data_IF_593180850217
#
_entry.id   IF_593180850217
#
_cell.length_a   1.000
_cell.length_b   1.000
_cell.length_c   1.000
_cell.angle_alpha   90.00
_cell.angle_beta   90.00
_cell.angle_gamma   90.00
#
_symmetry.space_group_name_H-M   'P 1'
#
loop_
_entity.id
_entity.type
_entity.pdbx_description
1 polymer ?
#
# COMPACT_ATOMS: atom_id res chain seq x y z
N UNK A 1 -8.56 7.50 12.51
CA UNK A 1 -6.70 7.93 12.58
C UNK A 1 -6.19 7.96 11.50
N UNK A 2 -5.79 9.51 11.34
CA UNK A 2 -5.06 9.97 10.10
C UNK A 2 -4.34 9.13 9.22
N UNK A 3 -5.09 9.05 7.77
CA UNK A 3 -3.69 8.10 7.34
C UNK A 3 -2.44 8.92 6.97
N UNK A 4 -1.42 8.73 8.20
CA UNK A 4 -0.25 9.96 8.09
C UNK A 4 0.91 8.42 7.83
N UNK A 5 0.06 7.59 6.87
CA UNK A 5 0.91 6.87 5.70
C UNK A 5 2.35 7.53 5.19
N UNK A 6 3.72 7.52 5.87
CA UNK A 6 4.43 8.31 5.57
C UNK A 6 5.37 8.61 3.93
N UNK A 7 4.75 10.04 3.51
CA UNK A 7 4.77 9.90 2.35
C UNK A 7 6.43 9.93 2.35
N UNK A 8 7.71 10.80 3.41
CA UNK A 8 8.67 10.32 3.38
C UNK A 8 8.90 8.69 3.18
N UNK A 9 8.26 7.90 3.76
CA UNK A 9 8.94 6.27 3.56
C UNK A 9 8.68 6.11 2.22
N UNK A 10 7.65 6.52 1.71
CA UNK A 10 7.56 6.15 -0.08
C UNK A 10 8.89 6.87 -0.78
N UNK A 11 8.81 8.12 -0.47
CA UNK A 11 10.00 8.57 -1.35
C UNK A 11 11.53 8.26 -1.20
N UNK A 12 11.73 8.06 0.20
CA UNK A 12 12.63 6.82 1.09
C UNK A 12 12.77 5.57 -0.20
N UNK A 13 11.55 4.73 -0.68
CA UNK A 13 11.71 3.69 -1.14
C UNK A 13 12.47 4.22 -2.97
N UNK A 14 11.31 5.24 -3.21
CA UNK A 14 11.80 5.88 -4.35
C UNK A 14 13.31 6.11 -4.84
N UNK A 15 13.68 6.78 -3.79
CA UNK A 15 15.23 6.80 -3.68
C UNK A 15 16.13 5.86 -4.04
N UNK A 16 16.00 4.45 -3.14
CA UNK A 16 16.30 3.48 -3.76
C UNK A 16 16.32 2.98 -5.09
N UNK A 17 15.62 3.83 -5.84
CA UNK A 17 15.78 3.25 -7.30
C UNK A 17 14.54 2.23 -7.41
N UNK A 18 13.07 1.96 -6.69
CA UNK A 18 12.81 1.26 -6.64
C UNK A 18 11.32 2.17 -7.54
N UNK A 19 10.37 1.27 -8.81
CA UNK A 19 9.24 1.80 -9.18
C UNK A 19 8.12 1.77 -8.25
N UNK A 20 7.13 3.22 -7.83
CA UNK A 20 6.08 2.46 -7.16
C UNK A 20 4.78 3.06 -8.66
N UNK A 21 4.41 2.37 -8.97
CA UNK A 21 3.27 2.41 -10.35
C UNK A 21 1.77 2.61 -9.88
N UNK A 22 1.86 1.69 -8.38
CA UNK A 22 0.38 1.27 -7.76
C UNK A 22 0.66 1.21 -6.45
N UNK A 23 -0.27 1.90 -5.49
CA UNK A 23 -0.12 1.85 -3.89
C UNK A 23 -1.53 1.21 -3.97
N UNK A 24 -2.20 -0.30 -3.01
CA UNK A 24 -3.15 -0.38 -2.08
C UNK A 24 -3.33 -0.34 -1.36
N UNK A 25 -4.52 0.95 -0.39
CA UNK A 25 -4.82 0.94 0.74
C UNK A 25 -5.77 -0.02 1.54
N UNK A 26 -5.99 -0.71 2.54
CA UNK A 26 -6.67 -1.27 2.76
C UNK A 26 -6.83 -0.56 4.45
N UNK A 27 -8.27 0.18 4.70
CA UNK A 27 -9.03 0.51 6.04
C UNK A 27 -10.10 0.54 5.85
N UNK A 28 -10.78 -0.24 7.00
CA UNK A 28 -12.31 -0.39 7.53
C UNK A 28 -12.85 0.93 7.10
N UNK A 29 -12.53 2.08 7.02
CA UNK A 29 -12.70 2.97 7.13
C UNK A 29 -13.26 3.36 5.18
N UNK A 30 -12.72 2.77 4.53
CA UNK A 30 -13.15 2.38 3.17
C UNK A 30 -13.92 1.64 3.02
N UNK A 31 -15.04 0.49 3.92
CA UNK A 31 -16.07 0.18 3.61
C UNK A 31 -16.88 0.98 3.74
N UNK A 32 -17.36 1.87 3.86
CA UNK A 32 -18.87 3.52 3.81
C UNK A 32 -17.81 3.86 4.38
N UNK A 33 -17.10 5.40 3.80
CA UNK A 33 -16.27 6.13 3.55
C UNK A 33 -17.08 7.20 3.73
N UNK A 34 -16.82 8.32 4.87
CA UNK A 34 -17.23 9.61 5.22
C UNK A 34 -16.38 10.31 4.03
N UNK A 35 -16.87 11.90 4.13
CA UNK A 35 -16.70 12.84 4.10
C UNK A 35 -14.71 12.97 4.14
N UNK A 36 -14.37 12.77 5.42
CA UNK A 36 -13.22 12.76 6.44
C UNK A 36 -11.78 11.95 5.10
N UNK A 37 -12.56 10.12 5.22
CA UNK A 37 -12.24 9.53 4.44
C UNK A 37 -11.87 9.92 3.43
N UNK A 38 -12.74 10.16 2.36
CA UNK A 38 -12.62 10.51 1.16
C UNK A 38 -11.64 12.01 1.07
N UNK A 39 -11.70 12.94 1.95
CA UNK A 39 -11.01 14.13 1.99
C UNK A 39 -9.29 13.39 2.11
N UNK A 40 -8.46 12.72 2.85
CA UNK A 40 -7.38 12.37 3.06
C UNK A 40 -7.17 12.01 1.94
N UNK A 41 -8.28 10.33 1.21
CA UNK A 41 -7.29 9.46 -0.04
C UNK A 41 -6.92 10.31 -1.15
N UNK A 42 -8.08 12.06 -1.18
CA UNK A 42 -7.63 12.81 -2.43
C UNK A 42 -6.58 13.11 -2.26
N UNK A 43 -6.74 14.29 -0.68
CA UNK A 43 -5.04 14.93 -0.48
C UNK A 43 -3.65 13.97 -0.57
N UNK A 44 -4.03 12.49 -0.17
CA UNK A 44 -3.09 11.62 -0.51
C UNK A 44 -2.49 11.42 -2.10
N UNK A 45 -3.86 11.37 -2.83
CA UNK A 45 -3.59 10.90 -4.09
C UNK A 45 -3.13 12.64 -4.97
N UNK A 46 -3.09 13.19 -5.03
CA UNK A 46 -2.96 15.05 -4.68
C UNK A 46 -1.41 14.77 -4.92
N UNK A 47 -0.97 14.31 -3.47
CA UNK A 47 0.52 14.77 -2.82
C UNK A 47 1.50 13.25 -3.94
N UNK A 48 0.60 12.33 -4.41
CA UNK A 48 1.57 11.41 -5.18
C UNK A 48 2.08 12.26 -6.83
N UNK A 49 0.51 12.86 -6.84
CA UNK A 49 1.04 13.55 -8.40
C UNK A 49 1.31 14.58 -8.03
N UNK A 50 1.90 15.45 -7.39
CA UNK A 50 3.00 16.58 -6.75
C UNK A 50 4.45 16.08 -6.84
N UNK A 51 4.71 15.19 -6.36
CA UNK A 51 5.66 14.54 -5.80
C UNK A 51 6.34 13.35 -7.75
N UNK A 52 5.22 12.99 -8.40
CA UNK A 52 6.08 12.74 -9.72
C UNK A 52 5.71 13.64 -10.74
N UNK A 53 5.22 14.78 -10.74
CA UNK A 53 5.51 15.74 -11.32
C UNK A 53 7.08 16.99 -11.24
N UNK A 54 7.26 16.67 -9.69
CA UNK A 54 8.76 16.96 -9.64
C UNK A 54 9.81 16.76 -10.19
N UNK A 55 9.64 14.74 -10.52
CA UNK A 55 10.52 14.26 -10.59
C UNK A 55 10.09 13.80 -12.43
N UNK A 56 9.39 14.37 -13.29
CA UNK A 56 8.90 14.19 -14.41
C UNK A 56 8.68 12.48 -14.37
N UNK A 57 7.87 11.77 -13.49
CA UNK A 57 7.80 10.30 -13.39
C UNK A 57 5.71 10.19 -13.62
N UNK A 58 5.36 9.11 -13.78
CA UNK A 58 3.75 9.15 -13.62
C UNK A 58 3.42 8.64 -12.18
N UNK A 59 2.87 9.35 -12.23
CA UNK A 59 2.19 9.01 -10.95
C UNK A 59 1.75 7.81 -10.68
N UNK A 60 1.71 7.60 -9.17
CA UNK A 60 1.10 5.87 -8.53
C UNK A 60 -0.71 6.10 -8.66
N UNK A 61 -0.91 5.13 -8.99
CA UNK A 61 -2.70 4.73 -8.97
C UNK A 61 -2.46 4.41 -7.61
N UNK A 62 -3.50 5.34 -6.79
CA UNK A 62 -3.72 5.23 -5.67
C UNK A 62 -5.33 3.96 -5.83
N UNK A 63 -5.30 2.28 -5.41
CA UNK A 63 -6.43 1.83 -4.71
C UNK A 63 -6.77 1.79 -3.01
N UNK A 64 -8.23 1.94 -3.02
CA UNK A 64 -8.45 1.74 -1.66
C UNK A 64 -9.89 0.93 -1.27
N UNK A 65 -9.72 -0.02 -0.24
CA UNK A 65 -10.29 -0.86 -0.11
C UNK A 65 -10.35 -1.05 1.20
N UNK A 66 -11.89 -1.57 1.46
CA UNK A 66 -12.36 -1.77 2.99
C UNK A 66 -11.76 -2.85 3.47
N UNK A 67 -11.25 -4.32 3.19
CA UNK A 67 -10.73 -5.12 3.80
C UNK A 67 -10.18 -6.04 2.92
N UNK A 68 -9.08 -6.86 3.04
CA UNK A 68 -7.99 -7.82 2.65
C UNK A 68 -8.79 -8.37 1.41
N UNK A 69 -9.89 -9.28 1.55
CA UNK A 69 -10.81 -9.60 0.75
C UNK A 69 -10.99 -9.19 -0.45
N UNK A 70 -11.19 -7.83 -0.23
CA UNK A 70 -11.81 -6.89 -1.57
C UNK A 70 -10.30 -6.99 -2.16
N UNK A 71 -9.28 -6.99 -1.74
CA UNK A 71 -8.05 -6.62 -2.49
C UNK A 71 -7.44 -7.65 -3.03
N UNK A 72 -7.43 -8.92 -2.39
CA UNK A 72 -7.03 -10.23 -2.99
C UNK A 72 -8.17 -10.59 -4.50
N UNK A 73 -9.61 -10.02 -4.30
CA UNK A 73 -10.03 -10.22 -5.51
C UNK A 73 -9.87 -9.28 -6.46
N UNK A 74 -9.33 -8.35 -5.88
CA UNK A 74 -8.52 -7.11 -7.61
C UNK A 74 -7.41 -7.48 -8.06
N UNK A 75 -6.61 -8.31 -7.17
CA UNK A 75 -5.09 -8.48 -7.33
C UNK A 75 -5.40 -10.13 -8.43
N UNK A 76 -6.21 -10.91 -8.64
CA UNK A 76 -6.34 -11.48 -9.59
C UNK A 76 -6.17 -11.52 -10.88
N UNK A 77 -5.91 -12.58 -11.75
CA UNK A 77 -5.03 -11.91 -13.47
C UNK A 77 -5.99 -11.06 -13.99
N UNK A 78 -5.90 -10.04 -14.14
CA UNK A 78 -6.61 -8.91 -15.43
C UNK A 78 -7.36 -7.82 -14.27
N UNK A 79 -7.57 -8.48 -12.83
CA UNK A 79 -7.44 -7.31 -11.99
C UNK A 79 -7.04 -5.81 -11.99
N UNK A 80 -8.12 -5.28 -11.10
CA UNK A 80 -7.23 -3.68 -11.15
C UNK A 80 -6.33 -3.92 -10.01
N UNK A 81 -6.18 -4.31 -9.36
CA UNK A 81 -4.93 -4.36 -8.25
C UNK A 81 -3.93 -5.29 -8.99
N UNK A 82 -4.00 -6.01 -9.74
CA UNK A 82 -3.17 -7.34 -10.74
C UNK A 82 -1.67 -6.50 -10.40
N UNK A 83 -1.13 -5.16 -10.37
CA UNK A 83 -0.13 -4.71 -10.61
C UNK A 83 0.18 -3.78 -8.99
N UNK A 84 -0.33 -4.41 -7.99
CA UNK A 84 0.52 -3.70 -6.44
C UNK A 84 1.91 -3.97 -6.38
N UNK A 85 2.01 -2.42 -6.49
CA UNK A 85 3.50 -2.45 -6.15
C UNK A 85 3.97 -2.22 -4.71
N UNK A 86 3.04 -1.71 -3.68
CA UNK A 86 3.01 -1.57 -2.48
C UNK A 86 1.39 -1.47 -1.94
N UNK A 87 1.50 -2.44 -0.97
CA UNK A 87 0.26 -2.93 0.10
C UNK A 87 0.51 -2.31 1.01
N UNK A 88 -0.43 -1.07 1.39
CA UNK A 88 -0.64 -0.48 3.04
C UNK A 88 -1.72 -1.12 3.78
N UNK A 89 -1.70 -1.84 4.85
CA UNK A 89 -2.51 -1.79 5.69
C UNK A 89 -2.64 -1.13 7.10
N UNK A 90 -3.85 -0.56 7.04
CA UNK A 90 -4.08 0.92 8.00
C UNK A 90 -4.83 0.36 9.40
N UNK A 91 -5.34 -0.94 9.28
CA UNK A 91 -6.12 -1.39 10.51
C UNK A 91 -4.67 -2.24 11.63
N UNK A 92 -4.43 -1.77 12.65
CA UNK A 92 -3.83 -2.60 13.67
C UNK A 92 -3.85 -4.21 14.07
N UNK A 93 -5.21 -4.23 13.86
CA UNK A 93 -5.55 -5.66 14.21
C UNK A 93 -7.31 -5.82 13.41
N UNK A 94 -6.88 -7.22 12.47
CA UNK A 94 -8.15 -7.54 11.20
C UNK A 94 -8.12 -8.71 11.36
N UNK A 95 -9.46 -9.22 11.54
CA UNK A 95 -9.67 -10.95 11.37
C UNK A 95 -9.10 -11.43 10.55
N UNK A 96 -8.51 -12.40 10.60
CA UNK A 96 -7.52 -13.47 9.71
C UNK A 96 -6.58 -12.83 9.23
N UNK A 97 -5.67 -12.11 10.15
CA UNK A 97 -4.34 -11.14 10.01
C UNK A 97 -3.25 -12.22 10.17
N UNK A 98 -2.79 -13.16 10.38
CA UNK A 98 -2.36 -14.56 10.57
C UNK A 98 -2.07 -15.63 9.41
N UNK A 99 -3.23 -15.96 8.70
CA UNK A 99 -3.75 -15.67 7.76
C UNK A 99 -3.58 -15.21 5.96
N UNK A 100 -3.36 -14.04 6.16
CA UNK A 100 -3.34 -12.63 5.43
C UNK A 100 -2.13 -12.18 5.95
N UNK A 101 -1.14 -12.14 6.76
CA UNK A 101 0.23 -12.46 6.52
C UNK A 101 0.97 -13.58 6.37
N UNK A 102 0.49 -14.58 6.21
CA UNK A 102 1.25 -15.87 5.54
C UNK A 102 1.02 -15.71 4.07
N UNK A 103 -0.24 -15.16 3.71
CA UNK A 103 -0.53 -15.25 2.26
C UNK A 103 0.71 -14.31 1.33
N UNK A 104 0.88 -12.73 2.33
CA UNK A 104 1.76 -12.41 2.11
C UNK A 104 2.61 -12.31 1.99
N UNK A 105 3.29 -12.75 2.99
CA UNK A 105 4.96 -13.81 2.87
C UNK A 105 4.93 -14.80 1.93
N UNK A 106 3.89 -15.21 1.58
CA UNK A 106 4.06 -16.18 0.62
C UNK A 106 4.28 -15.72 -1.12
N UNK A 107 3.63 -14.93 -1.18
CA UNK A 107 3.55 -13.63 -2.25
C UNK A 107 4.89 -12.75 -2.22
N UNK A 108 5.17 -12.54 -0.88
CA UNK A 108 6.60 -11.97 -1.22
C UNK A 108 7.79 -12.67 -1.55
N UNK A 109 8.04 -13.69 -1.04
CA UNK A 109 8.65 -14.98 -1.46
C UNK A 109 9.14 -15.22 -2.66
N UNK A 110 8.22 -15.30 -3.60
CA UNK A 110 8.40 -15.09 -5.00
C UNK A 110 9.48 -14.20 -5.43
N UNK A 111 10.50 -14.79 -6.65
CA UNK A 111 11.05 -13.92 -7.38
C UNK A 111 10.31 -12.39 -7.78
N UNK A 112 11.05 -11.19 -6.89
CA UNK A 112 10.60 -9.78 -7.38
C UNK A 112 9.60 -9.60 -6.01
N UNK A 113 8.77 -10.32 -4.89
CA UNK A 113 8.05 -9.83 -3.51
C UNK A 113 9.21 -9.10 -2.64
N UNK A 114 8.36 -8.48 -2.72
CA UNK A 114 9.27 -7.08 -0.96
C UNK A 114 8.28 -7.84 0.23
N UNK A 115 9.09 -8.47 1.04
CA UNK A 115 9.09 -8.16 2.44
C UNK A 115 9.98 -7.41 3.08
N UNK A 116 9.82 -6.09 3.36
CA UNK A 116 10.85 -5.03 4.30
C UNK A 116 11.26 -6.16 5.71
N UNK A 117 12.13 -7.20 5.28
CA UNK A 117 12.79 -7.96 6.36
C UNK A 117 13.66 -7.23 7.15
N UNK A 118 12.97 -6.47 8.60
CA UNK A 118 13.65 -5.88 9.73
C UNK A 118 14.91 -6.88 9.92
N UNK A 119 16.00 -5.16 9.61
CA UNK A 119 17.62 -5.85 10.15
C UNK A 119 17.26 -6.96 11.31
N UNK A 120 18.01 -8.02 11.56
CA UNK A 120 18.50 -8.95 12.56
C UNK A 120 18.33 -8.11 14.15
N UNK A 121 17.45 -7.44 14.44
CA UNK A 121 18.20 -6.73 15.59
C UNK A 121 19.64 -7.61 16.28
N UNK A 122 20.34 -5.84 16.29
CA UNK A 122 21.54 -6.68 17.42
C UNK A 122 21.77 -6.77 19.13
N UNK A 123 21.10 -7.86 19.41
CA UNK A 123 20.77 -8.34 20.55
C UNK A 123 22.42 -8.05 21.18
N UNK A 124 22.39 -7.28 22.03
CA UNK A 124 23.71 -6.86 23.00
C UNK A 124 22.97 -8.40 24.17
#
# INVERSE_FOLDING_TARGET
GELLFDLELLERIRHLGVRIDQVCLIDQEYRAPRMGSKGALREFADWQRAAAEMTKADPAEILAFGRLGDYWEATKPGGRAAGCHLLVHCDAHWEGAFEDCERLAQNALVSGGLLARPAPGGGG
#
